data_IF_328514457500
#
_entry.id   IF_328514457500
#
_cell.length_a   1.000
_cell.length_b   1.000
_cell.length_c   1.000
_cell.angle_alpha   90.00
_cell.angle_beta   90.00
_cell.angle_gamma   90.00
#
_symmetry.space_group_name_H-M   'P 1'
#
loop_
_entity.id
_entity.type
_entity.pdbx_description
1 polymer ?
#
# COMPACT_ATOMS: atom_id res chain seq x y z
N UNK A 1 -6.61 -11.97 2.66
CA UNK A 1 -7.02 -13.40 2.66
C UNK A 1 -7.15 -13.51 4.23
N UNK A 2 -6.69 -12.47 5.18
CA UNK A 2 -6.73 -11.88 6.44
C UNK A 2 -7.99 -11.11 6.62
N UNK A 3 -8.71 -10.84 5.89
CA UNK A 3 -10.09 -10.02 6.08
C UNK A 3 -11.32 -10.36 5.37
N UNK A 4 -12.38 -10.83 6.05
CA UNK A 4 -13.95 -10.70 5.81
C UNK A 4 -14.40 -9.97 5.38
N UNK A 5 -15.25 -9.66 4.45
CA UNK A 5 -15.92 -8.13 4.65
C UNK A 5 -17.19 -8.80 3.54
N UNK A 6 -18.28 -7.74 3.96
CA UNK A 6 -19.55 -7.96 3.51
C UNK A 6 -19.76 -6.37 3.01
N UNK A 7 -21.14 -6.36 2.78
CA UNK A 7 -21.35 -4.98 2.03
C UNK A 7 -21.59 -3.67 3.18
N UNK A 8 -21.05 -4.16 4.95
CA UNK A 8 -21.88 -3.21 5.70
C UNK A 8 -20.76 -3.55 6.40
N UNK A 9 -19.71 -4.47 6.83
CA UNK A 9 -18.69 -4.66 7.90
C UNK A 9 -17.37 -5.04 7.04
N UNK A 10 -15.91 -4.89 8.21
CA UNK A 10 -15.12 -5.78 7.99
C UNK A 10 -14.57 -6.56 9.29
N UNK A 11 -13.82 -7.21 9.20
CA UNK A 11 -13.38 -8.14 10.29
C UNK A 11 -12.42 -8.77 9.80
N UNK A 12 -11.52 -8.19 10.65
CA UNK A 12 -10.03 -9.03 10.86
C UNK A 12 -10.16 -9.79 10.94
N UNK A 13 -9.70 -11.87 10.88
CA UNK A 13 -9.64 -12.71 10.95
C UNK A 13 -8.36 -13.56 11.12
N UNK A 14 -7.86 -14.64 11.52
CA UNK A 14 -7.01 -15.81 11.33
C UNK A 14 -5.74 -14.82 12.10
N UNK A 15 -5.88 -14.76 13.18
CA UNK A 15 -4.38 -14.08 14.32
C UNK A 15 -3.39 -14.75 14.64
N UNK A 16 -3.30 -16.06 13.80
CA UNK A 16 -1.99 -17.29 14.13
C UNK A 16 -1.11 -16.67 14.50
N UNK A 17 -0.62 -15.53 13.34
CA UNK A 17 1.17 -14.77 13.80
C UNK A 17 0.70 -13.67 14.96
N UNK A 18 -0.07 -13.48 15.71
CA UNK A 18 0.11 -12.43 16.59
C UNK A 18 1.31 -12.78 17.20
N UNK A 19 1.82 -11.13 17.60
CA UNK A 19 3.09 -11.34 18.60
C UNK A 19 3.50 -10.32 18.76
N UNK A 20 4.72 -9.73 19.57
CA UNK A 20 5.50 -8.96 19.51
C UNK A 20 6.07 -8.42 18.47
N UNK A 21 5.79 -7.31 17.88
CA UNK A 21 6.72 -6.71 16.21
C UNK A 21 6.78 -5.70 16.17
N UNK A 22 7.40 -5.29 14.97
CA UNK A 22 7.37 -3.80 14.91
C UNK A 22 5.89 -3.05 14.45
N UNK A 23 5.62 -1.98 15.41
CA UNK A 23 4.35 -1.18 15.14
C UNK A 23 3.45 -1.06 13.73
N UNK A 24 4.35 -0.42 13.01
CA UNK A 24 4.14 -0.55 11.81
C UNK A 24 3.88 -1.86 10.73
N UNK A 25 4.21 -2.75 11.25
CA UNK A 25 4.04 -3.73 10.21
C UNK A 25 2.64 -4.26 9.65
N UNK A 26 1.60 -4.31 10.29
CA UNK A 26 0.40 -4.42 9.73
C UNK A 26 -0.66 -3.48 8.66
N UNK A 27 0.36 -2.37 9.23
CA UNK A 27 -0.30 -0.89 8.13
C UNK A 27 0.43 -0.90 6.69
N UNK A 28 1.56 -1.38 6.80
CA UNK A 28 2.55 -1.84 5.99
C UNK A 28 2.30 -3.17 5.16
N UNK A 29 1.74 -3.89 5.58
CA UNK A 29 1.95 -5.27 4.82
C UNK A 29 0.48 -5.47 3.97
N UNK A 30 -0.53 -4.27 4.35
CA UNK A 30 -1.94 -4.52 3.96
C UNK A 30 -1.45 -3.37 2.98
N UNK A 31 -1.38 -2.09 2.96
CA UNK A 31 -0.68 -1.23 2.09
C UNK A 31 -0.36 -2.09 0.98
N UNK A 32 0.56 -3.03 0.95
CA UNK A 32 1.31 -3.60 0.04
C UNK A 32 0.72 -4.91 -0.64
N UNK A 33 -0.86 -5.32 0.09
CA UNK A 33 -1.27 -6.35 -0.41
C UNK A 33 -2.55 -5.30 -1.00
N UNK A 34 -2.86 -4.29 -0.97
CA UNK A 34 -4.11 -3.49 -1.44
C UNK A 34 -3.34 -3.03 -2.81
N UNK A 35 -1.86 -2.43 -2.73
CA UNK A 35 -1.40 -1.92 -4.28
C UNK A 35 -0.76 -3.20 -5.42
N UNK A 36 -0.64 -4.41 -4.14
CA UNK A 36 -0.10 -5.30 -5.31
C UNK A 36 -1.39 -6.58 -5.74
N UNK A 37 -2.11 -6.54 -4.92
CA UNK A 37 -2.95 -7.56 -5.08
C UNK A 37 -4.58 -7.12 -5.29
N UNK A 38 -4.99 -6.75 -4.17
CA UNK A 38 -6.20 -6.68 -4.08
C UNK A 38 -7.19 -5.09 -5.07
N UNK A 39 -6.35 -4.45 -5.72
CA UNK A 39 -6.93 -3.56 -6.58
C UNK A 39 -7.13 -3.97 -7.77
N UNK A 40 -6.88 -5.41 -8.71
CA UNK A 40 -6.84 -5.77 -9.43
C UNK A 40 -6.87 -5.43 -10.78
N UNK A 41 -5.92 -4.60 -10.74
CA UNK A 41 -5.40 -3.86 -11.95
C UNK A 41 -4.37 -4.66 -13.32
N UNK A 42 -5.36 -4.78 -13.90
CA UNK A 42 -5.06 -6.01 -15.42
C UNK A 42 -3.46 -5.33 -15.76
N UNK A 43 -2.88 -6.85 -16.15
CA UNK A 43 -1.41 -7.02 -16.50
C UNK A 43 -0.47 -6.09 -17.22
N UNK A 44 -1.51 -4.87 -18.24
CA UNK A 44 -1.07 -3.96 -18.67
C UNK A 44 -1.12 -2.49 -17.92
N UNK A 45 -0.33 -2.25 -16.71
CA UNK A 45 -0.02 -1.65 -15.80
C UNK A 45 -0.56 0.07 -16.45
N UNK A 46 -1.72 0.19 -16.30
CA UNK A 46 -2.06 1.55 -16.68
C UNK A 46 -0.88 2.99 -15.93
N UNK A 47 -1.05 4.09 -17.13
CA UNK A 47 0.11 5.53 -16.30
C UNK A 47 -0.55 5.53 -15.42
N UNK A 48 -1.73 5.57 -14.81
CA UNK A 48 -2.58 5.90 -14.35
C UNK A 48 -2.10 4.74 -12.50
N UNK A 49 -2.11 3.68 -12.83
CA UNK A 49 -1.08 2.88 -11.61
C UNK A 49 -0.12 3.36 -11.07
N UNK A 50 0.94 4.03 -12.00
CA UNK A 50 2.29 4.62 -11.72
C UNK A 50 1.91 6.00 -10.99
N UNK A 51 1.05 6.89 -11.65
CA UNK A 51 0.54 8.07 -10.96
C UNK A 51 0.24 7.89 -9.39
N UNK A 52 -0.68 6.87 -9.24
CA UNK A 52 -0.86 6.36 -7.80
C UNK A 52 0.34 6.20 -6.77
N UNK A 53 1.01 5.50 -7.42
CA UNK A 53 2.14 4.99 -6.90
C UNK A 53 3.33 6.44 -6.48
N UNK A 54 3.43 7.12 -7.50
CA UNK A 54 4.28 8.21 -7.83
C UNK A 54 3.85 9.17 -6.47
N UNK A 55 2.45 9.78 -6.39
CA UNK A 55 1.74 10.72 -5.42
C UNK A 55 2.07 9.70 -4.14
N UNK A 56 1.88 8.64 -4.02
CA UNK A 56 1.35 8.25 -2.81
C UNK A 56 2.98 8.11 -2.08
N UNK A 57 4.19 7.90 -3.03
CA UNK A 57 5.69 7.94 -2.40
C UNK A 57 6.12 8.97 -1.78
N UNK A 58 5.18 10.42 -2.74
CA UNK A 58 5.59 11.56 -2.69
C UNK A 58 5.19 12.21 -0.91
N UNK A 59 4.91 11.21 -0.26
CA UNK A 59 4.78 11.71 1.36
C UNK A 59 5.78 11.62 1.97
N UNK A 60 6.19 12.77 2.51
CA UNK A 60 7.28 13.44 3.26
C UNK A 60 6.68 12.95 5.15
N UNK A 61 5.57 13.42 5.17
CA UNK A 61 5.03 14.08 6.76
C UNK A 61 4.13 13.33 6.59
N UNK A 62 3.79 12.22 8.16
CA UNK A 62 2.33 11.68 7.90
C UNK A 62 0.87 12.77 7.99
N UNK A 63 1.03 14.27 8.51
CA UNK A 63 0.24 15.35 8.61
C UNK A 63 0.22 15.83 7.00
N UNK A 64 1.18 15.41 5.98
CA UNK A 64 1.03 16.00 4.84
C UNK A 64 -0.41 15.63 4.01
N UNK A 65 -1.33 16.66 3.70
CA UNK A 65 -2.36 16.46 2.73
C UNK A 65 -1.41 16.44 1.31
N UNK A 66 -2.10 14.68 0.88
CA UNK A 66 -1.82 15.03 -0.46
C UNK A 66 -2.83 14.76 -1.61
N UNK A 67 -2.62 15.46 -2.45
CA UNK A 67 -3.84 15.55 -3.54
C UNK A 67 -3.09 14.85 -4.35
N UNK A 68 -4.88 14.36 -4.97
CA UNK A 68 -4.93 13.08 -6.17
C UNK A 68 -5.28 14.03 -7.10
N UNK A 69 -4.26 12.96 -8.06
CA UNK A 69 -4.25 13.80 -9.36
C UNK A 69 -5.62 13.11 -10.04
N UNK A 70 -5.98 14.32 -10.87
CA UNK A 70 -7.36 14.19 -11.53
C UNK A 70 -8.15 13.09 -12.23
N UNK A 71 -6.51 12.53 -12.98
CA UNK A 71 -6.85 11.33 -13.64
C UNK A 71 -7.30 10.24 -12.84
N UNK A 72 -6.65 10.29 -11.82
CA UNK A 72 -6.87 8.94 -10.49
C UNK A 72 -8.52 8.86 -10.27
N UNK A 73 -9.05 10.34 -9.73
CA UNK A 73 -10.26 10.56 -9.56
C UNK A 73 -11.00 9.95 -10.12
N UNK A 74 -10.82 10.15 -11.91
CA UNK A 74 -12.06 9.07 -12.52
C UNK A 74 -11.90 8.02 -12.80
N UNK A 75 -11.05 7.21 -12.08
CA UNK A 75 -11.14 5.72 -11.25
C UNK A 75 -11.66 5.00 -10.31
N UNK A 76 -12.37 4.73 -10.45
CA UNK A 76 -13.39 4.55 -8.91
C UNK A 76 -12.28 3.69 -8.43
N UNK A 77 -12.20 2.48 -9.02
CA UNK A 77 -11.15 1.30 -8.19
C UNK A 77 -9.25 2.21 -7.71
N UNK A 78 -8.74 2.99 -8.42
CA UNK A 78 -7.79 3.15 -7.65
C UNK A 78 -8.11 4.91 -7.03
N UNK A 79 -9.24 5.73 -7.38
CA UNK A 79 -9.13 6.48 -6.28
C UNK A 79 -9.89 6.22 -4.94
N UNK A 80 -10.75 4.92 -4.89
CA UNK A 80 -11.16 4.26 -3.58
C UNK A 80 -9.49 3.72 -2.77
N UNK A 81 -8.86 2.94 -3.50
CA UNK A 81 -7.06 3.26 -3.35
C UNK A 81 -6.46 3.70 -2.57
N UNK A 82 -6.22 4.98 -3.08
CA UNK A 82 -5.71 6.53 -2.89
C UNK A 82 -6.37 6.70 -1.57
N UNK A 83 -7.66 7.01 -1.39
CA UNK A 83 -8.40 7.00 -0.58
C UNK A 83 -7.89 6.47 1.22
N UNK A 84 -7.87 5.07 0.46
CA UNK A 84 -7.77 3.84 1.43
C UNK A 84 -6.53 4.07 2.32
N UNK A 85 -5.99 4.48 1.52
CA UNK A 85 -3.84 3.78 1.63
C UNK A 85 -4.15 5.54 2.91
N UNK A 86 -4.31 6.38 2.52
CA UNK A 86 -4.41 7.88 2.99
C UNK A 86 -4.79 7.86 4.25
N UNK A 87 -6.24 7.10 4.37
CA UNK A 87 -6.79 7.20 5.92
C UNK A 87 -5.92 5.97 6.60
N UNK A 88 -5.19 4.84 5.96
CA UNK A 88 -4.68 3.53 6.61
C UNK A 88 -3.09 4.08 7.82
N UNK A 89 -2.89 5.25 6.35
CA UNK A 89 -1.31 5.89 6.69
C UNK A 89 -1.56 6.86 8.30
N UNK A 90 -2.91 7.42 8.16
CA UNK A 90 -2.95 8.27 8.98
C UNK A 90 -3.41 7.55 10.20
N UNK A 91 -4.08 6.19 10.36
CA UNK A 91 -4.27 5.34 11.15
C UNK A 91 -2.43 4.82 12.02
N UNK A 92 -2.04 4.41 11.00
CA UNK A 92 -0.54 4.52 11.40
C UNK A 92 -0.07 5.48 12.16
N UNK A 93 0.14 6.33 11.78
CA UNK A 93 0.98 7.82 12.46
C UNK A 93 -0.07 8.06 14.12
N UNK A 94 -1.75 8.03 13.88
CA UNK A 94 -2.26 7.84 15.39
C UNK A 94 -1.95 6.75 15.90
N UNK A 95 -1.46 5.66 15.72
CA UNK A 95 -0.26 4.73 16.88
C UNK A 95 0.76 4.30 17.04
N UNK A 96 1.69 4.68 16.17
CA UNK A 96 3.02 4.68 16.49
C UNK A 96 3.61 6.12 16.46
N UNK A 97 2.52 7.35 16.39
CA UNK A 97 3.68 8.58 16.25
C UNK A 97 4.56 8.67 15.98
N UNK A 98 5.12 8.43 14.82
CA UNK A 98 6.56 8.66 13.75
C UNK A 98 6.38 10.17 13.03
N UNK A 99 7.57 10.57 12.74
CA UNK A 99 7.84 11.83 12.88
C UNK A 99 7.79 12.11 11.39
N UNK A 100 8.42 11.24 10.55
CA UNK A 100 8.63 11.53 8.89
C UNK A 100 8.10 9.98 8.00
N UNK A 101 7.96 9.84 7.12
CA UNK A 101 7.51 9.05 6.52
C UNK A 101 8.77 8.14 6.23
N UNK A 102 10.12 8.14 6.11
CA UNK A 102 10.59 7.24 5.60
C UNK A 102 10.69 5.98 6.49
N UNK A 103 10.32 5.90 7.82
CA UNK A 103 10.55 4.52 8.55
C UNK A 103 9.37 3.43 7.87
N UNK A 104 8.25 3.97 7.46
CA UNK A 104 7.24 3.71 6.71
C UNK A 104 7.52 3.14 5.50
N UNK A 105 7.77 3.91 4.86
CA UNK A 105 8.18 3.85 3.33
C UNK A 105 9.17 2.83 3.38
N UNK A 106 10.23 2.79 3.78
CA UNK A 106 11.23 1.34 4.41
C UNK A 106 10.54 -0.01 4.48
N UNK A 107 9.78 0.44 5.17
CA UNK A 107 8.49 -1.07 5.22
C UNK A 107 8.01 -1.37 4.59
N UNK A 108 7.59 -0.28 3.63
CA UNK A 108 6.67 -0.38 2.50
C UNK A 108 7.69 -0.90 1.34
N UNK A 109 8.84 -0.85 1.45
CA UNK A 109 9.89 -1.31 0.12
C UNK A 109 10.12 -2.82 0.48
N UNK A 110 10.55 -2.66 1.87
CA UNK A 110 10.55 -4.26 2.27
C UNK A 110 9.98 -5.59 2.06
N UNK A 111 8.51 -4.89 2.28
CA UNK A 111 7.46 -5.85 2.29
C UNK A 111 7.33 -6.38 0.81
N UNK A 112 7.54 -5.40 -0.19
CA UNK A 112 7.32 -5.19 -1.76
C UNK A 112 7.90 -6.00 -2.56
N UNK A 113 9.45 -5.94 -1.97
CA UNK A 113 10.53 -6.92 -1.83
C UNK A 113 10.00 -8.61 -1.42
N UNK A 114 9.86 -8.88 -0.58
CA UNK A 114 9.16 -9.95 -0.05
C UNK A 114 8.02 -10.52 -0.69
N UNK A 115 7.02 -9.41 -1.11
CA UNK A 115 5.39 -9.92 -1.91
C UNK A 115 6.21 -10.49 -3.05
N UNK A 116 7.09 -9.73 -3.84
CA UNK A 116 7.83 -10.16 -4.92
C UNK A 116 8.40 -11.54 -4.82
N UNK A 117 8.97 -11.23 -3.82
CA UNK A 117 9.92 -12.66 -3.87
C UNK A 117 8.66 -14.22 -3.86
N UNK A 118 7.39 -13.98 -3.03
CA UNK A 118 6.34 -14.81 -2.66
C UNK A 118 5.45 -15.02 -3.72
N UNK A 119 5.98 -14.05 -4.58
CA UNK A 119 4.90 -13.95 -6.19
C UNK A 119 5.19 -14.80 -7.31
N UNK A 120 6.26 -15.52 -7.35
CA UNK A 120 7.15 -16.05 -8.32
C UNK A 120 6.01 -16.50 -9.45
N UNK A 121 5.41 -17.13 -9.50
CA UNK A 121 4.67 -18.10 -9.95
C UNK A 121 3.40 -17.28 -10.22
N UNK A 122 3.32 -15.74 -9.90
CA UNK A 122 2.14 -14.80 -10.29
C UNK A 122 2.54 -13.62 -10.96
N UNK A 123 2.56 -13.67 -12.50
CA UNK A 123 3.85 -13.03 -12.90
C UNK A 123 3.50 -11.45 -12.90
N UNK A 124 1.89 -10.90 -12.60
CA UNK A 124 1.24 -9.62 -12.56
C UNK A 124 1.91 -8.84 -11.07
N UNK A 125 1.20 -9.57 -10.00
CA UNK A 125 1.65 -9.62 -8.41
C UNK A 125 3.05 -9.45 -8.31
N UNK A 126 3.79 -10.04 -8.81
CA UNK A 126 5.13 -10.06 -8.91
C UNK A 126 5.95 -8.68 -9.80
N UNK A 127 5.29 -8.65 -10.89
CA UNK A 127 5.70 -7.01 -11.52
C UNK A 127 5.09 -5.88 -11.11
N UNK A 128 3.55 -5.67 -10.13
CA UNK A 128 3.00 -4.39 -9.24
C UNK A 128 4.07 -4.23 -8.36
N UNK A 129 4.30 -5.78 -7.62
CA UNK A 129 5.46 -5.04 -6.43
C UNK A 129 7.05 -4.60 -6.66
N UNK A 130 7.74 -5.28 -7.85
CA UNK A 130 8.89 -4.90 -8.52
C UNK A 130 8.90 -3.52 -8.75
N UNK A 131 7.44 -2.99 -9.61
CA UNK A 131 7.01 -1.41 -10.17
C UNK A 131 6.76 -0.49 -8.73
N UNK A 132 6.25 -0.92 -7.67
CA UNK A 132 6.09 -0.50 -6.34
C UNK A 132 7.97 -0.13 -5.77
N UNK A 133 8.61 -1.39 -5.24
CA UNK A 133 9.74 -0.99 -4.86
C UNK A 133 11.12 -0.14 -5.74
N UNK A 134 10.68 -0.06 -7.23
CA UNK A 134 11.55 0.60 -8.22
C UNK A 134 11.02 2.19 -7.53
N UNK A 135 9.96 2.47 -7.71
CA UNK A 135 9.41 3.68 -7.56
C UNK A 135 10.07 4.64 -6.18
N UNK A 136 10.13 3.19 -5.06
CA UNK A 136 10.53 3.57 -3.56
C UNK A 136 11.64 3.73 -3.44
N UNK A 137 12.86 2.89 -4.25
CA UNK A 137 14.21 3.33 -4.66
C UNK A 137 14.42 4.52 -5.04
N UNK A 138 13.29 4.68 -6.20
CA UNK A 138 13.72 6.57 -6.53
C UNK A 138 13.94 7.27 -5.77
N UNK A 139 12.96 7.11 -4.81
CA UNK A 139 13.29 8.42 -3.75
C UNK A 139 13.63 8.45 -2.61
N UNK A 140 14.08 7.22 -1.82
CA UNK A 140 14.45 6.64 -0.76
C UNK A 140 16.05 7.39 -1.00
#
# INVERSE_FOLDING_TARGET
DNLFVDDEHTWVIDFERCGPGPILRDFVELEVDILTRIIGVDGNTPPLYEALLRVLVSQTRPDQVLICPAELEEDATLYKAFCVIIHLRRLAYEVAKFGHMDEYLWGILLDALFAAFLAQDMPERRLRALKLATILTERL
#
